data_IF_580314498509
#
_entry.id   IF_580314498509
#
_cell.length_a   1.000
_cell.length_b   1.000
_cell.length_c   1.000
_cell.angle_alpha   90.00
_cell.angle_beta   90.00
_cell.angle_gamma   90.00
#
_symmetry.space_group_name_H-M   'P 1'
#
loop_
_entity.id
_entity.type
_entity.pdbx_description
1 polymer ?
#
# COMPACT_ATOMS: atom_id res chain seq x y z
N UNK A 1 10.54 2.11 -11.83
CA UNK A 1 10.69 3.49 -10.88
C UNK A 1 9.26 3.70 -11.08
N UNK A 2 8.47 3.44 -9.88
CA UNK A 2 6.77 4.23 -10.15
C UNK A 2 6.76 5.44 -10.42
N UNK A 3 6.10 6.36 -10.71
CA UNK A 3 5.66 7.59 -10.81
C UNK A 3 5.02 8.20 -9.34
N UNK A 4 5.91 8.01 -8.80
CA UNK A 4 4.98 8.54 -7.27
C UNK A 4 3.63 9.62 -7.59
N UNK A 5 4.11 10.51 -8.20
CA UNK A 5 3.65 11.80 -8.34
C UNK A 5 1.65 11.73 -9.22
N UNK A 6 1.82 10.73 -10.24
CA UNK A 6 0.63 10.41 -10.57
C UNK A 6 -0.19 9.15 -9.14
N UNK A 7 0.87 8.35 -8.51
CA UNK A 7 -0.22 7.54 -7.77
C UNK A 7 -0.80 8.36 -6.83
N UNK A 8 -0.03 9.36 -5.71
CA UNK A 8 -0.83 10.19 -5.39
C UNK A 8 -1.80 10.97 -5.79
N UNK A 9 -1.81 10.98 -7.25
CA UNK A 9 -3.09 11.98 -7.89
C UNK A 9 -4.06 10.66 -8.23
N UNK A 10 -4.28 9.30 -8.65
CA UNK A 10 -5.58 8.72 -8.32
C UNK A 10 -5.73 8.44 -6.85
N UNK A 11 -4.57 8.73 -5.50
CA UNK A 11 -5.45 8.74 -4.46
C UNK A 11 -6.43 9.70 -4.24
N UNK A 12 -5.86 11.16 -4.69
CA UNK A 12 -6.43 12.52 -4.41
C UNK A 12 -7.52 12.42 -5.18
N UNK A 13 -7.90 11.76 -6.65
CA UNK A 13 -8.98 11.73 -7.47
C UNK A 13 -10.01 10.24 -6.97
N UNK A 14 -9.66 9.94 -5.60
CA UNK A 14 -10.41 8.67 -5.40
C UNK A 14 -10.59 7.21 -6.15
N UNK A 15 -9.41 7.41 -6.94
CA UNK A 15 -9.08 6.30 -7.56
C UNK A 15 -8.26 5.04 -7.32
N UNK A 16 -9.55 4.41 -6.39
CA UNK A 16 -8.75 3.23 -5.89
C UNK A 16 -10.18 2.22 -5.51
N UNK A 17 -9.25 1.12 -5.85
CA UNK A 17 -10.18 -0.03 -5.42
C UNK A 17 -9.85 -1.05 -4.81
N UNK A 18 -10.06 -2.11 -4.24
CA UNK A 18 -10.28 -3.11 -2.95
C UNK A 18 -10.56 -3.96 -3.74
N UNK A 19 -9.17 -5.18 -3.64
CA UNK A 19 -9.63 -6.49 -3.88
C UNK A 19 -10.36 -7.09 -2.64
N UNK A 20 -11.39 -8.20 -3.14
CA UNK A 20 -12.19 -8.41 -2.03
C UNK A 20 -11.16 -8.88 -0.82
N UNK A 21 -9.99 -9.56 -0.84
CA UNK A 21 -8.86 -10.50 0.36
C UNK A 21 -8.20 -8.50 0.79
N UNK A 22 -8.23 -8.06 0.71
CA UNK A 22 -7.64 -6.33 1.11
C UNK A 22 -8.93 -5.64 1.53
N UNK A 23 -10.25 -6.00 1.18
CA UNK A 23 -11.55 -5.33 2.07
C UNK A 23 -11.47 -6.72 3.84
N UNK A 24 -11.90 -7.81 2.98
CA UNK A 24 -11.38 -8.97 4.45
C UNK A 24 -10.90 -8.39 5.59
N UNK A 25 -8.89 -8.20 4.90
CA UNK A 25 -7.95 -7.69 6.02
C UNK A 25 -8.01 -6.99 6.82
N UNK A 26 -8.80 -5.11 6.21
CA UNK A 26 -9.26 -3.95 6.10
C UNK A 26 -10.53 -4.43 7.33
N UNK A 27 -11.57 -5.09 7.31
CA UNK A 27 -12.36 -5.16 8.78
C UNK A 27 -12.13 -6.57 9.09
N UNK A 28 -11.41 -7.05 9.30
CA UNK A 28 -10.46 -7.73 10.46
C UNK A 28 -9.78 -7.24 11.80
N UNK A 29 -8.96 -5.61 11.04
CA UNK A 29 -8.53 -5.28 11.37
C UNK A 29 -9.02 -3.99 11.84
N UNK A 30 -9.91 -3.43 11.60
CA UNK A 30 -10.19 -2.40 11.75
C UNK A 30 -9.20 -0.72 10.67
N UNK A 31 -9.11 -1.10 9.77
CA UNK A 31 -8.76 -0.39 8.74
C UNK A 31 -9.79 0.29 7.58
N UNK A 32 -9.49 1.75 7.70
CA UNK A 32 -10.57 1.87 7.01
C UNK A 32 -10.43 2.55 5.86
N UNK A 33 -10.77 3.07 4.42
CA UNK A 33 -10.71 3.57 3.00
C UNK A 33 -9.53 4.75 3.34
N UNK A 34 -10.19 5.27 4.14
CA UNK A 34 -9.55 6.71 4.24
C UNK A 34 -7.96 6.51 4.89
N UNK A 35 -7.43 5.28 5.86
CA UNK A 35 -6.21 5.04 6.22
C UNK A 35 -5.48 4.34 5.50
N UNK A 36 -6.04 3.63 4.41
CA UNK A 36 -5.53 3.30 2.96
C UNK A 36 -4.92 4.20 1.86
N UNK A 37 -6.42 4.95 2.05
CA UNK A 37 -5.59 6.77 1.37
C UNK A 37 -4.49 7.12 1.56
N UNK A 38 -4.71 7.61 3.12
CA UNK A 38 -3.68 8.92 3.37
C UNK A 38 -2.54 8.02 3.68
N UNK A 39 -2.21 6.67 3.72
CA UNK A 39 -1.02 6.01 3.27
C UNK A 39 -0.83 6.31 2.23
N UNK A 40 -1.63 6.16 1.15
CA UNK A 40 -0.92 6.47 -0.45
C UNK A 40 -0.38 7.84 -0.22
N UNK A 41 -1.23 8.66 0.27
CA UNK A 41 -0.86 10.18 0.04
C UNK A 41 0.57 10.15 0.73
N UNK A 42 1.02 9.90 1.81
CA UNK A 42 1.75 10.79 2.77
C UNK A 42 2.70 9.33 2.91
N UNK A 43 2.61 8.21 2.70
CA UNK A 43 3.63 7.17 2.77
C UNK A 43 4.52 7.28 1.79
N UNK A 44 5.44 6.10 2.42
CA UNK A 44 6.86 5.98 1.56
C UNK A 44 6.86 4.37 0.53
N UNK A 45 7.08 4.58 -0.11
CA UNK A 45 7.54 3.43 -0.96
C UNK A 45 8.76 2.72 -0.66
N UNK A 46 8.21 1.58 -0.13
CA UNK A 46 10.00 1.00 0.41
C UNK A 46 10.04 -0.47 -0.50
N UNK A 47 9.53 -1.38 -1.07
CA UNK A 47 9.68 -1.98 -2.10
C UNK A 47 9.08 -1.57 -3.36
N UNK A 48 9.53 -2.24 -4.36
CA UNK A 48 8.83 -1.92 -5.91
C UNK A 48 9.32 -3.98 -6.65
N UNK A 49 7.89 -3.57 -7.35
CA UNK A 49 7.76 -5.18 -8.04
C UNK A 49 7.07 -4.62 -9.61
N UNK A 50 8.35 -4.36 -10.02
CA UNK A 50 7.78 -4.19 -11.43
C UNK A 50 7.61 -4.89 -12.25
N UNK A 51 8.10 -6.37 -12.14
CA UNK A 51 7.94 -7.89 -12.40
C UNK A 51 6.76 -8.58 -12.12
N UNK A 52 6.03 -7.67 -11.37
CA UNK A 52 4.39 -8.32 -11.11
C UNK A 52 3.55 -8.60 -12.02
N UNK A 53 2.88 -9.68 -11.80
CA UNK A 53 1.94 -10.41 -12.93
C UNK A 53 0.63 -9.86 -12.16
N UNK A 54 -0.88 -9.53 -12.66
CA UNK A 54 -0.84 -9.12 -14.38
C UNK A 54 -0.58 -7.71 -14.12
N UNK A 55 -0.23 -6.69 -13.13
CA UNK A 55 -0.23 -5.50 -13.27
C UNK A 55 1.47 -5.10 -11.95
N UNK A 56 2.12 -4.13 -12.76
CA UNK A 56 3.03 -3.58 -11.62
C UNK A 56 2.65 -3.35 -9.94
N UNK A 57 3.42 -3.98 -9.38
CA UNK A 57 3.00 -3.80 -7.94
C UNK A 57 4.01 -2.99 -7.00
N UNK A 58 3.73 -2.21 -5.99
CA UNK A 58 4.92 -1.50 -5.16
C UNK A 58 3.95 -1.88 -3.43
N UNK A 59 4.97 -1.85 -2.55
CA UNK A 59 4.80 -1.86 -1.18
C UNK A 59 4.88 -0.14 -0.68
N UNK A 60 4.16 0.30 -0.10
CA UNK A 60 3.69 1.52 0.76
C UNK A 60 4.16 1.39 2.09
N UNK A 61 4.83 2.04 2.69
CA UNK A 61 4.63 2.17 4.29
C UNK A 61 3.94 3.47 4.74
N UNK A 62 3.17 2.87 5.44
CA UNK A 62 2.78 4.41 5.89
C UNK A 62 1.70 4.35 7.49
N UNK A 63 1.46 5.04 8.11
CA UNK A 63 0.79 5.22 9.52
C UNK A 63 -0.74 5.56 9.25
N UNK A 64 -1.85 4.98 10.04
CA UNK A 64 -2.95 5.20 9.91
C UNK A 64 -3.28 6.56 10.68
N UNK A 65 -4.43 7.08 11.44
CA UNK A 65 -4.88 7.84 12.17
C UNK A 65 -4.34 7.62 13.40
N UNK A 66 -4.66 6.47 13.84
CA UNK A 66 -3.89 6.28 15.27
C UNK A 66 -2.52 6.07 15.34
N UNK A 67 -1.45 6.33 14.96
CA UNK A 67 -0.17 6.05 14.45
C UNK A 67 0.67 4.83 14.54
N UNK A 68 -0.65 3.82 13.76
CA UNK A 68 -0.15 2.45 13.46
C UNK A 68 0.50 2.09 12.29
N UNK A 69 1.80 1.58 12.07
CA UNK A 69 2.28 1.42 11.26
C UNK A 69 1.60 0.44 10.23
N UNK A 70 1.72 0.41 9.39
CA UNK A 70 0.28 -0.15 8.05
C UNK A 70 1.19 -0.42 6.65
N UNK A 71 1.37 -1.69 6.12
CA UNK A 71 1.79 -1.66 4.80
C UNK A 71 0.94 -2.20 3.60
N UNK A 72 0.78 -1.28 3.29
CA UNK A 72 -0.06 -1.30 1.43
C UNK A 72 0.29 -2.16 0.55
N UNK A 73 -0.03 -2.94 -0.01
CA UNK A 73 0.35 -3.39 -1.36
C UNK A 73 -0.58 -2.99 -2.55
N UNK A 74 -0.02 -1.58 -3.78
CA UNK A 74 -0.87 -1.56 -4.39
C UNK A 74 -0.61 -2.06 -5.74
N UNK A 75 -0.84 -2.26 -6.77
CA UNK A 75 -1.11 -2.67 -7.95
C UNK A 75 -1.50 -0.96 -8.81
N UNK A 76 -0.70 -1.18 -9.95
CA UNK A 76 -0.57 0.20 -10.67
C UNK A 76 -0.92 -0.30 -12.33
N UNK A 77 -2.05 0.42 -12.28
CA UNK A 77 -2.68 0.29 -14.10
C UNK A 77 -1.27 0.59 -15.36
N UNK A 78 -1.35 0.43 -16.21
CA UNK A 78 -0.05 1.16 -17.06
C UNK A 78 -0.19 2.55 -17.14
N UNK A 79 -1.60 3.06 -17.36
CA UNK A 79 -2.00 4.60 -17.58
C UNK A 79 -2.26 5.07 -16.63
N UNK A 80 -2.33 4.43 -15.16
CA UNK A 80 -1.97 5.34 -13.76
C UNK A 80 -3.88 5.60 -13.80
N UNK A 81 -4.63 5.17 -14.37
CA UNK A 81 -6.14 5.42 -14.48
C UNK A 81 -6.74 4.84 -12.88
N UNK A 82 -6.28 3.83 -12.20
CA UNK A 82 -7.03 3.22 -11.16
C UNK A 82 -5.80 2.24 -10.78
N UNK A 83 -5.93 2.53 -8.99
CA UNK A 83 -5.06 1.60 -8.25
C UNK A 83 -5.68 0.54 -7.55
N UNK A 84 -4.60 -0.28 -7.59
CA UNK A 84 -5.35 -1.78 -6.99
C UNK A 84 -4.83 -2.30 -5.41
N UNK A 85 -5.75 -1.89 -4.53
CA UNK A 85 -5.28 -2.20 -3.13
C UNK A 85 -5.70 -4.15 -3.02
N UNK A 86 -3.97 -4.54 -3.42
CA UNK A 86 -4.01 -6.05 -3.20
C UNK A 86 -4.12 -6.36 -1.53
N UNK A 87 -3.45 -5.96 -0.56
CA UNK A 87 -3.69 -6.72 0.81
C UNK A 87 -3.25 -5.25 1.54
N UNK A 88 -3.29 -4.95 2.75
CA UNK A 88 -3.14 -3.94 3.98
C UNK A 88 -2.86 -5.05 5.15
N UNK A 89 -1.76 -4.87 5.59
CA UNK A 89 -1.92 -5.22 6.95
C UNK A 89 -1.02 -4.52 8.34
N UNK A 90 -0.47 -4.97 9.29
CA UNK A 90 0.29 -4.07 10.15
C UNK A 90 1.60 -5.13 10.05
N UNK A 91 2.61 -4.45 9.66
CA UNK A 91 4.13 -5.17 9.87
C UNK A 91 4.63 -5.30 10.96
N UNK A 92 5.23 -6.47 10.99
CA UNK A 92 6.00 -7.07 12.73
C UNK A 92 7.31 -7.02 12.62
N UNK A 93 7.76 -6.71 13.79
CA UNK A 93 9.13 -6.62 13.75
C UNK A 93 10.07 -7.85 13.88
N UNK A 94 9.56 -8.75 13.26
CA UNK A 94 10.34 -10.40 13.04
C UNK A 94 10.38 -10.95 11.90
N UNK A 95 9.78 -9.63 11.19
CA UNK A 95 10.19 -9.79 9.59
C UNK A 95 10.44 -8.73 9.13
N UNK A 96 10.55 -7.30 9.94
CA UNK A 96 10.88 -6.46 9.23
C UNK A 96 11.96 -5.34 10.41
N UNK A 97 12.73 -4.59 10.02
CA UNK A 97 13.81 -4.03 10.33
C UNK A 97 13.21 -2.52 10.33
N UNK A 98 14.63 -1.61 11.09
CA UNK A 98 14.41 0.13 10.76
C UNK A 98 13.28 0.76 10.57
N UNK A 99 12.45 0.29 11.51
CA UNK A 99 11.45 1.39 11.43
C UNK A 99 9.87 0.34 10.72
N UNK A 100 10.18 -0.96 10.27
CA UNK A 100 9.15 -1.47 9.18
C UNK A 100 9.60 -1.25 7.94
N UNK A 101 10.68 -0.40 7.69
CA UNK A 101 10.86 -0.33 6.34
C UNK A 101 11.93 -1.20 5.66
N UNK A 102 12.14 -1.91 6.00
CA UNK A 102 13.33 -3.23 5.74
C UNK A 102 12.59 -4.51 5.81
N UNK A 103 12.99 -5.18 5.34
CA UNK A 103 12.57 -6.69 5.05
C UNK A 103 13.90 -7.15 5.42
N UNK A 104 13.77 -8.37 6.52
CA UNK A 104 14.41 -9.13 7.17
C UNK A 104 14.73 -10.28 6.13
N UNK A 105 15.98 -10.39 5.33
CA UNK A 105 16.03 -11.44 4.45
C UNK A 105 16.78 -12.62 5.57
N UNK A 106 15.56 -13.98 5.40
CA UNK A 106 16.40 -15.07 5.98
C UNK A 106 17.66 -15.88 4.67
#
# INVERSE_FOLDING_TARGET
MFDYDKITSCAKEDKIAFKKHALNRMQERKILADDVRDIILNGEIIEEYQDDWPLPSCLVLGNDKKQRALHTVIAVADNYEMLWIITVYEPTSFEWEKGFKVRKRK
#
